data_IF_166606312218
#
_entry.id   IF_166606312218
#
_cell.length_a   1.000
_cell.length_b   1.000
_cell.length_c   1.000
_cell.angle_alpha   90.00
_cell.angle_beta   90.00
_cell.angle_gamma   90.00
#
_symmetry.space_group_name_H-M   'P 1'
#
loop_
_entity.id
_entity.type
_entity.pdbx_description
1 polymer ?
#
# COMPACT_ATOMS: atom_id res chain seq x y z
N UNK A 1 11.71 4.12 -17.98
CA UNK A 1 10.73 4.04 -18.15
C UNK A 1 9.49 3.32 -17.06
N UNK A 2 8.84 3.73 -16.63
CA UNK A 2 7.73 2.75 -15.94
C UNK A 2 6.86 2.08 -16.17
N UNK A 3 7.03 0.98 -16.31
CA UNK A 3 5.86 -0.48 -16.65
C UNK A 3 5.20 -1.02 -15.87
N UNK A 4 4.37 -1.36 -16.29
CA UNK A 4 2.84 -1.67 -15.37
C UNK A 4 3.50 -3.00 -14.83
N UNK A 5 3.34 -3.39 -13.41
CA UNK A 5 3.69 -4.61 -12.98
C UNK A 5 2.47 -5.67 -13.80
N UNK A 6 3.18 -6.61 -14.12
CA UNK A 6 2.74 -7.77 -14.87
C UNK A 6 1.70 -8.93 -13.97
N UNK A 7 0.09 -8.66 -14.51
CA UNK A 7 -0.55 -9.81 -13.56
C UNK A 7 0.09 -10.74 -12.94
N UNK A 8 -0.55 -10.92 -11.57
CA UNK A 8 0.48 -11.80 -10.08
C UNK A 8 1.47 -11.79 -10.04
N UNK A 9 2.19 -10.59 -10.39
CA UNK A 9 3.71 -10.70 -9.91
C UNK A 9 4.10 -8.94 -9.18
N UNK A 10 2.71 -8.64 -8.58
CA UNK A 10 2.59 -7.30 -7.10
C UNK A 10 3.34 -7.85 -6.36
N UNK A 11 3.38 -8.89 -5.14
CA UNK A 11 4.29 -9.26 -4.22
C UNK A 11 5.67 -9.17 -4.88
N UNK A 12 5.99 -9.69 -5.48
CA UNK A 12 7.70 -9.79 -6.25
C UNK A 12 7.91 -7.82 -6.31
N UNK A 13 7.07 -7.39 -6.75
CA UNK A 13 7.32 -5.65 -7.29
C UNK A 13 7.30 -4.94 -6.03
N UNK A 14 6.38 -5.43 -4.83
CA UNK A 14 6.62 -4.97 -3.66
C UNK A 14 7.84 -5.13 -2.79
N UNK A 15 8.44 -6.63 -2.94
CA UNK A 15 9.81 -7.12 -2.07
C UNK A 15 10.84 -6.19 -2.75
N UNK A 16 11.00 -6.26 -4.06
CA UNK A 16 11.66 -5.76 -4.83
C UNK A 16 12.22 -4.15 -4.39
N UNK A 17 10.85 -3.24 -4.34
CA UNK A 17 11.05 -2.02 -4.09
C UNK A 17 11.30 -1.56 -2.57
N UNK A 18 10.64 -2.05 -1.21
CA UNK A 18 11.21 -2.13 -0.64
C UNK A 18 12.71 -2.79 -0.15
N UNK A 19 12.62 -3.79 -0.67
CA UNK A 19 14.46 -4.09 -0.58
C UNK A 19 15.37 -3.30 -0.96
N UNK A 20 15.00 -3.25 -2.25
CA UNK A 20 16.07 -2.21 -2.85
C UNK A 20 15.92 -0.36 -2.50
N UNK A 21 14.89 -0.16 -1.16
CA UNK A 21 14.91 0.66 -1.06
C UNK A 21 15.85 0.95 0.62
N UNK A 22 15.62 0.05 1.25
CA UNK A 22 16.72 -0.34 2.45
C UNK A 22 18.21 -0.61 2.04
N UNK A 23 18.33 -1.93 0.79
CA UNK A 23 19.57 -1.98 0.54
C UNK A 23 20.31 -1.06 0.35
N UNK A 24 19.82 -0.64 -0.80
CA UNK A 24 20.62 0.82 -1.85
C UNK A 24 19.93 2.36 -1.28
N UNK A 25 18.82 2.75 -1.53
CA UNK A 25 18.82 4.26 -1.47
C UNK A 25 19.21 4.35 -0.18
N UNK A 26 19.08 3.64 0.95
CA UNK A 26 18.85 4.33 2.09
C UNK A 26 20.30 4.44 2.16
N UNK A 27 21.39 3.07 2.24
CA UNK A 27 22.71 3.45 2.60
C UNK A 27 24.01 4.28 1.64
N UNK A 28 23.23 4.60 0.77
CA UNK A 28 23.97 5.90 -0.04
C UNK A 28 23.07 7.24 0.37
N UNK A 29 22.41 7.40 0.65
CA UNK A 29 22.45 8.93 2.17
C UNK A 29 23.05 8.36 3.61
N UNK A 30 23.37 7.44 3.96
CA UNK A 30 24.09 7.05 5.19
C UNK A 30 23.54 6.78 5.82
N UNK A 31 21.93 6.10 5.84
CA UNK A 31 21.24 5.79 6.62
C UNK A 31 21.34 4.57 6.55
N UNK A 32 21.43 4.13 7.88
CA UNK A 32 21.88 2.27 8.34
C UNK A 32 21.04 1.62 8.27
N UNK A 33 20.94 0.33 8.84
CA UNK A 33 19.70 -0.24 8.47
C UNK A 33 18.94 -0.84 10.26
N UNK A 34 19.88 -0.29 10.90
CA UNK A 34 19.66 0.42 12.54
C UNK A 34 18.39 1.00 12.55
N UNK A 35 18.24 1.82 11.59
CA UNK A 35 17.12 3.22 11.41
C UNK A 35 16.04 2.61 11.23
N UNK A 36 14.83 2.31 11.72
CA UNK A 36 13.40 1.98 11.17
C UNK A 36 12.79 2.71 9.94
N UNK A 37 12.40 1.80 9.20
CA UNK A 37 11.50 2.68 8.39
C UNK A 37 10.24 2.33 8.76
N UNK A 38 8.90 3.49 8.36
CA UNK A 38 7.35 3.69 8.34
C UNK A 38 7.29 3.33 7.03
N UNK A 39 6.43 3.03 6.52
CA UNK A 39 5.47 3.20 5.17
C UNK A 39 4.33 3.96 5.55
N UNK A 40 3.89 5.23 4.56
CA UNK A 40 3.38 6.47 5.00
C UNK A 40 2.20 6.12 3.74
N UNK A 41 2.42 6.20 2.87
CA UNK A 41 2.06 6.21 1.31
C UNK A 41 2.23 5.64 0.37
N UNK A 42 0.86 4.41 -0.06
CA UNK A 42 1.00 3.91 -0.86
C UNK A 42 -0.27 3.73 -0.85
N UNK A 43 -1.26 3.03 -2.32
CA UNK A 43 -2.62 3.55 -2.25
C UNK A 43 -2.88 2.40 -4.10
N UNK A 44 -4.71 2.07 -4.01
CA UNK A 44 -4.93 2.13 -5.60
C UNK A 44 -5.82 2.43 -5.79
N UNK A 45 -5.86 3.47 -7.07
CA UNK A 45 -7.27 4.45 -6.90
C UNK A 45 -8.09 3.25 -8.18
N UNK A 46 -9.37 4.20 -8.08
CA UNK A 46 -10.41 3.28 -8.79
C UNK A 46 -10.79 4.02 -9.75
N UNK A 47 -11.62 3.25 -10.29
CA UNK A 47 -11.96 4.26 -11.64
C UNK A 47 -12.34 3.65 -12.88
N UNK A 48 -12.35 4.18 -14.48
CA UNK A 48 -12.31 3.35 -15.56
C UNK A 48 -11.88 2.26 -15.79
N UNK A 49 -11.61 0.97 -15.94
CA UNK A 49 -11.11 -0.02 -16.17
C UNK A 49 -10.20 -0.35 -14.88
N UNK A 50 -10.38 0.55 -13.35
CA UNK A 50 -9.75 0.16 -12.32
C UNK A 50 -10.94 0.22 -10.77
N UNK A 51 -11.45 -1.72 -11.05
CA UNK A 51 -12.64 -1.79 -10.21
C UNK A 51 -12.21 -1.89 -8.61
N UNK A 52 -13.42 -1.58 -8.21
CA UNK A 52 -13.35 -1.40 -6.09
C UNK A 52 -12.52 -2.75 -5.82
N UNK A 53 -12.96 -4.12 -6.30
CA UNK A 53 -12.26 -5.38 -5.82
C UNK A 53 -10.51 -5.80 -6.51
N UNK A 54 -10.52 -4.51 -7.34
CA UNK A 54 -9.05 -4.69 -7.75
C UNK A 54 -8.17 -4.03 -6.67
N UNK A 55 -8.56 -2.97 -6.17
CA UNK A 55 -8.03 -2.16 -5.40
C UNK A 55 -7.90 -2.92 -4.31
N UNK A 56 -8.75 -3.30 -3.53
CA UNK A 56 -9.17 -4.57 -2.64
C UNK A 56 -7.87 -5.53 -2.86
N UNK A 57 -8.06 -6.17 -4.09
CA UNK A 57 -6.58 -6.88 -3.82
C UNK A 57 -5.62 -6.56 -3.98
N UNK A 58 -4.97 -5.91 -4.19
CA UNK A 58 -3.92 -4.85 -4.79
C UNK A 58 -3.66 -4.74 -3.53
N UNK A 59 -4.28 -4.17 -2.18
CA UNK A 59 -4.26 -3.57 -0.97
C UNK A 59 -3.82 -5.31 -0.07
N UNK A 60 -4.84 -5.97 -0.04
CA UNK A 60 -4.40 -7.29 0.44
C UNK A 60 -2.90 -7.84 0.01
N UNK A 61 -2.27 -7.73 -0.97
CA UNK A 61 -1.28 -8.11 -1.32
C UNK A 61 -0.43 -7.54 -0.69
N UNK A 62 -0.44 -6.29 -1.00
CA UNK A 62 0.58 -5.12 -0.63
C UNK A 62 0.88 -5.25 1.02
N UNK A 63 0.15 -5.03 1.86
CA UNK A 63 0.00 -5.05 3.69
C UNK A 63 0.64 -6.32 3.51
N UNK A 64 -0.14 -7.51 3.05
CA UNK A 64 0.92 -8.84 3.44
C UNK A 64 2.13 -9.23 3.15
N UNK A 65 2.63 -8.83 2.06
CA UNK A 65 3.78 -8.84 1.71
C UNK A 65 4.37 -7.96 2.23
N UNK A 66 4.08 -6.95 2.66
CA UNK A 66 5.23 -6.05 3.46
C UNK A 66 5.15 -6.27 4.98
N UNK A 67 4.10 -6.93 5.82
CA UNK A 67 4.10 -7.40 6.89
C UNK A 67 5.02 -8.72 7.05
N UNK A 68 5.54 -9.20 5.82
CA UNK A 68 6.26 -10.63 5.75
C UNK A 68 7.76 -10.50 5.96
N UNK A 69 7.94 -8.97 5.47
CA UNK A 69 9.37 -7.97 5.31
C UNK A 69 9.75 -7.24 6.80
N UNK A 70 9.13 -7.10 7.25
CA UNK A 70 8.50 -6.27 8.54
C UNK A 70 10.32 -6.67 9.22
N UNK A 71 10.45 -7.39 10.25
CA UNK A 71 11.49 -8.28 10.35
C UNK A 71 12.86 -8.02 9.61
N UNK A 72 13.01 -8.38 8.39
CA UNK A 72 14.00 -8.57 7.63
C UNK A 72 14.38 -7.27 7.36
N UNK A 73 13.55 -6.20 6.70
CA UNK A 73 13.68 -4.55 6.70
C UNK A 73 13.64 -4.02 7.59
N UNK A 74 14.06 -3.88 9.02
CA UNK A 74 13.37 -3.22 10.05
C UNK A 74 12.68 -2.11 9.65
N UNK A 75 11.21 -2.90 9.24
CA UNK A 75 9.99 -1.97 9.03
C UNK A 75 9.17 -1.97 10.45
N UNK A 76 8.66 -0.73 11.24
CA UNK A 76 8.06 -0.66 12.08
C UNK A 76 6.66 0.13 12.48
N UNK A 77 6.38 0.56 11.18
CA UNK A 77 5.10 0.76 10.92
C UNK A 77 4.28 1.30 9.27
N UNK A 78 3.45 1.08 9.54
CA UNK A 78 2.42 1.05 8.31
C UNK A 78 1.22 1.74 8.08
N UNK A 79 1.20 2.89 7.46
CA UNK A 79 -0.30 3.90 7.08
C UNK A 79 -0.29 3.80 5.31
N UNK A 80 -2.10 4.10 5.35
CA UNK A 80 -2.49 3.73 4.15
C UNK A 80 -2.94 5.39 3.73
N UNK A 81 -2.37 5.39 2.43
CA UNK A 81 -3.26 6.85 1.69
C UNK A 81 -4.02 6.09 0.52
N UNK A 82 -5.43 6.59 0.77
CA UNK A 82 -6.29 7.83 1.89
C UNK A 82 -7.24 6.74 2.28
N UNK A 83 -7.63 7.37 3.19
CA UNK A 83 -9.10 6.82 4.32
C UNK A 83 -10.09 7.13 2.98
N UNK A 84 -10.16 8.29 2.43
CA UNK A 84 -11.64 8.73 1.88
C UNK A 84 -10.81 9.03 0.67
N UNK A 85 -11.93 8.91 -1.05
CA UNK A 85 -11.96 10.13 -2.05
C UNK A 85 -12.11 11.71 -1.49
N UNK A 86 -10.72 11.91 -2.25
CA UNK A 86 -10.69 13.46 -2.16
C UNK A 86 -12.15 14.09 -2.75
N UNK A 87 -12.60 13.66 -3.83
CA UNK A 87 -14.01 13.90 -4.64
C UNK A 87 -14.34 12.96 -5.59
N UNK A 88 -15.11 12.45 -5.35
CA UNK A 88 -15.51 10.63 -5.74
C UNK A 88 -16.26 11.38 -6.81
N UNK A 89 -16.74 12.48 -7.65
CA UNK A 89 -17.21 13.22 -8.83
C UNK A 89 -16.24 13.74 -9.63
N UNK A 90 -15.17 13.93 -9.33
CA UNK A 90 -14.26 13.88 -10.05
C UNK A 90 -13.21 13.53 -11.12
N UNK A 91 -13.22 14.35 -12.29
CA UNK A 91 -12.80 12.95 -13.59
C UNK A 91 -11.02 12.70 -13.28
N UNK A 92 -10.69 11.47 -14.16
CA UNK A 92 -9.80 10.79 -14.04
C UNK A 92 -9.11 9.97 -12.90
N UNK A 93 -8.65 9.08 -11.90
CA UNK A 93 -8.64 8.76 -10.85
C UNK A 93 -8.03 9.38 -9.96
N UNK A 94 -7.18 10.46 -10.11
CA UNK A 94 -6.56 10.62 -9.02
C UNK A 94 -7.14 11.12 -7.83
N UNK A 95 -8.16 11.26 -7.65
CA UNK A 95 -8.75 11.71 -6.59
C UNK A 95 -9.90 10.77 -5.99
N UNK A 96 -9.41 9.23 -6.52
CA UNK A 96 -10.26 8.23 -6.39
C UNK A 96 -9.40 6.90 -5.49
N UNK A 97 -8.37 7.36 -4.56
CA UNK A 97 -7.65 6.61 -3.70
C UNK A 97 -8.59 6.17 -2.37
N UNK A 98 -9.23 6.51 -2.25
CA UNK A 98 -9.71 6.55 -0.85
C UNK A 98 -10.37 4.77 -0.42
N UNK A 99 -10.10 4.59 0.44
CA UNK A 99 -11.66 3.09 1.14
C UNK A 99 -12.64 3.39 0.91
N UNK A 100 -13.13 4.86 0.93
CA UNK A 100 -14.43 5.29 1.33
C UNK A 100 -14.39 6.33 0.28
N UNK A 101 -15.88 6.17 -0.42
CA UNK A 101 -16.24 7.73 -0.93
C UNK A 101 -16.08 8.81 -0.65
N UNK A 102 -16.27 10.06 -1.30
CA UNK A 102 -15.71 11.21 -0.24
C UNK A 102 -17.33 11.38 0.42
N UNK A 103 -17.91 10.91 0.55
CA UNK A 103 -19.29 10.74 1.58
C UNK A 103 -19.19 9.91 2.86
N UNK A 104 -18.00 8.84 2.85
CA UNK A 104 -17.83 7.71 3.63
C UNK A 104 -18.39 6.55 3.20
N UNK A 105 -19.19 6.69 2.36
CA UNK A 105 -19.52 5.21 2.38
C UNK A 105 -18.15 4.23 1.63
N UNK A 106 -18.74 3.03 2.30
CA UNK A 106 -17.37 2.07 2.48
C UNK A 106 -17.28 1.61 0.70
N UNK A 107 -16.00 1.64 0.28
CA UNK A 107 -15.46 0.58 -1.03
C UNK A 107 -15.41 -0.82 -0.48
N UNK A 108 -15.46 -1.39 -1.55
CA UNK A 108 -14.63 -2.82 -1.04
C UNK A 108 -13.43 -3.21 -0.26
N UNK A 109 -12.68 -1.88 -0.64
CA UNK A 109 -10.95 -2.29 -0.20
C UNK A 109 -11.21 -2.14 1.70
N UNK A 110 -12.17 -1.14 1.71
CA UNK A 110 -12.75 -0.83 3.50
C UNK A 110 -12.53 -1.66 4.30
N UNK A 111 -13.46 -3.42 4.29
CA UNK A 111 -13.60 -4.47 5.07
C UNK A 111 -11.88 -5.02 5.06
N UNK A 112 -11.35 -5.14 3.74
CA UNK A 112 -9.90 -5.81 3.45
C UNK A 112 -9.48 -5.51 4.48
N UNK A 113 -8.86 -3.91 4.44
CA UNK A 113 -8.54 -3.27 5.51
C UNK A 113 -8.56 -3.26 6.55
N UNK A 114 -9.54 -3.41 7.47
CA UNK A 114 -10.06 -3.82 8.45
C UNK A 114 -9.94 -5.14 8.78
N UNK A 115 -10.19 -5.95 7.88
CA UNK A 115 -9.93 -7.27 8.28
C UNK A 115 -8.34 -7.61 8.25
N UNK A 116 -7.00 -7.03 7.80
CA UNK A 116 -5.81 -6.68 7.83
C UNK A 116 -5.14 -6.16 9.15
N UNK A 117 -5.84 -5.44 9.43
CA UNK A 117 -5.51 -4.47 10.80
C UNK A 117 -5.71 -5.59 12.31
N UNK A 118 -7.08 -5.90 11.91
CA UNK A 118 -7.26 -7.24 12.83
C UNK A 118 -6.38 -8.59 13.08
N UNK A 119 -5.75 -8.79 11.62
CA UNK A 119 -5.28 -10.23 11.53
C UNK A 119 -3.62 -9.68 11.75
N UNK A 120 -3.43 -8.36 11.53
CA UNK A 120 -1.67 -7.88 11.47
C UNK A 120 -1.09 -6.51 12.35
N UNK A 121 -2.18 -5.80 12.56
CA UNK A 121 -1.94 -4.90 13.56
C UNK A 121 -0.67 -4.96 14.95
N UNK A 122 -0.40 -6.32 15.37
CA UNK A 122 0.49 -6.49 16.19
C UNK A 122 1.96 -6.75 15.45
N UNK A 123 1.88 -6.91 14.03
CA UNK A 123 3.14 -6.88 13.58
C UNK A 123 3.55 -5.61 12.62
N UNK A 124 2.85 -5.01 12.09
CA UNK A 124 2.71 -3.62 11.40
C UNK A 124 1.78 -2.97 12.54
N UNK A 125 2.42 -1.84 12.86
CA UNK A 125 1.65 -0.64 13.75
C UNK A 125 2.01 0.31 13.16
#
# INVERSE_FOLDING_TARGET
MFRPVAPGRLADAVTAVLTSYRRTCLPKAGIPDTVPIRIYENGWPTGPGRTEQRQAAALDTVIRTTAALTAELNIDGYSLFALRDADSRAEGIFSHFGLLYDDYTPKSAFETYRRLIAELGGKLR
#
